data_IF_111883786507
#
_entry.id   IF_111883786507
#
_cell.length_a   1.000
_cell.length_b   1.000
_cell.length_c   1.000
_cell.angle_alpha   90.00
_cell.angle_beta   90.00
_cell.angle_gamma   90.00
#
_symmetry.space_group_name_H-M   'P 1'
#
loop_
_entity.id
_entity.type
_entity.pdbx_description
1 polymer ?
#
# COMPACT_ATOMS: atom_id res chain seq x y z
N UNK A 1 6.26 -29.00 -13.04
CA UNK A 1 5.73 -30.23 -12.59
C UNK A 1 5.60 -29.99 -10.77
N UNK A 2 4.46 -29.84 -9.81
CA UNK A 2 4.43 -29.95 -8.70
C UNK A 2 4.83 -30.99 -7.84
N UNK A 3 5.70 -31.04 -7.17
CA UNK A 3 6.79 -32.43 -6.35
C UNK A 3 5.72 -33.06 -5.26
N UNK A 4 5.31 -34.50 -6.04
CA UNK A 4 4.97 -35.57 -5.20
C UNK A 4 4.44 -35.69 -3.90
N UNK A 5 3.69 -35.15 -3.19
CA UNK A 5 3.87 -35.28 -1.73
C UNK A 5 4.28 -36.74 -0.97
N UNK A 6 5.11 -36.59 -0.47
CA UNK A 6 5.47 -38.07 0.48
C UNK A 6 4.37 -38.92 1.29
N UNK A 7 4.02 -39.27 0.28
CA UNK A 7 3.06 -40.68 1.27
C UNK A 7 3.34 -40.84 2.41
N UNK A 8 4.65 -41.62 2.46
CA UNK A 8 4.91 -42.25 3.88
C UNK A 8 4.72 -41.55 5.29
N UNK A 9 5.24 -40.02 4.72
CA UNK A 9 4.93 -38.66 6.17
C UNK A 9 3.69 -38.32 6.81
N UNK A 10 3.18 -39.08 5.62
CA UNK A 10 0.91 -39.07 6.55
C UNK A 10 0.87 -39.82 7.37
N UNK A 11 1.41 -41.10 7.03
CA UNK A 11 1.22 -42.38 7.46
C UNK A 11 1.40 -42.32 9.04
N UNK A 12 2.88 -41.50 9.24
CA UNK A 12 3.76 -41.47 10.45
C UNK A 12 2.73 -40.88 11.31
N UNK A 13 2.59 -39.99 10.67
CA UNK A 13 1.62 -38.63 11.37
C UNK A 13 0.77 -39.24 12.28
N UNK A 14 0.01 -40.41 11.80
CA UNK A 14 -1.21 -40.78 12.18
C UNK A 14 -1.01 -41.73 13.10
N UNK A 15 0.01 -42.39 12.58
CA UNK A 15 0.28 -43.56 14.16
C UNK A 15 0.96 -43.05 14.89
N UNK A 16 1.53 -41.59 15.39
CA UNK A 16 1.65 -40.75 16.11
C UNK A 16 0.69 -40.60 17.12
N UNK A 17 -0.56 -39.49 16.45
CA UNK A 17 -1.79 -39.38 17.09
C UNK A 17 -2.50 -40.35 17.64
N UNK A 18 -2.47 -41.64 16.97
CA UNK A 18 -2.91 -43.43 17.63
C UNK A 18 -2.73 -42.86 19.11
N UNK A 19 -1.33 -43.59 19.15
CA UNK A 19 -0.60 -42.95 20.58
C UNK A 19 -1.03 -42.48 21.55
N UNK A 20 -0.73 -41.09 20.92
CA UNK A 20 -1.65 -40.01 21.69
C UNK A 20 -2.61 -40.38 22.60
N UNK A 21 -3.60 -40.68 21.43
CA UNK A 21 -4.91 -40.95 21.66
C UNK A 21 -5.16 -42.30 22.70
N UNK A 22 -4.56 -43.13 22.59
CA UNK A 22 -4.64 -44.27 23.79
C UNK A 22 -3.99 -44.02 24.67
N UNK A 23 -2.47 -43.32 24.73
CA UNK A 23 -2.10 -42.76 26.50
C UNK A 23 -3.31 -41.90 26.95
N UNK A 24 -4.42 -40.90 26.19
CA UNK A 24 -4.96 -40.24 26.95
C UNK A 24 -5.87 -40.91 27.09
N UNK A 25 -6.42 -42.21 26.38
CA UNK A 25 -7.56 -42.87 27.20
C UNK A 25 -7.15 -43.87 28.25
N UNK A 26 -6.06 -44.42 28.47
CA UNK A 26 -5.24 -45.30 29.29
C UNK A 26 -5.14 -44.08 30.93
N UNK A 27 -4.99 -43.12 30.81
CA UNK A 27 -4.55 -42.02 32.02
C UNK A 27 -5.99 -41.36 32.22
N UNK A 28 -6.90 -41.17 31.52
CA UNK A 28 -8.18 -40.80 32.06
C UNK A 28 -9.62 -41.90 31.83
N UNK A 29 -9.08 -43.10 31.73
CA UNK A 29 -9.90 -44.55 31.87
C UNK A 29 -9.84 -45.19 33.22
N UNK A 30 -11.38 -44.97 34.36
CA UNK A 30 -11.69 -45.29 34.94
C UNK A 30 -11.95 -43.91 36.13
N UNK A 31 -11.65 -42.36 35.59
CA UNK A 31 -12.15 -41.78 36.67
C UNK A 31 -13.71 -41.38 36.55
N UNK A 32 -14.32 -41.72 37.15
CA UNK A 32 -15.93 -41.85 38.07
C UNK A 32 -16.21 -40.27 37.66
N UNK A 33 -17.37 -40.25 37.08
CA UNK A 33 -17.93 -38.73 37.17
C UNK A 33 -17.71 -37.80 35.71
N UNK A 34 -16.50 -37.84 34.89
CA UNK A 34 -15.21 -37.41 33.74
C UNK A 34 -16.19 -36.38 33.22
N UNK A 35 -17.62 -36.63 33.12
CA UNK A 35 -18.82 -35.89 32.54
C UNK A 35 -19.47 -34.55 33.42
N UNK A 36 -19.28 -34.76 34.75
CA UNK A 36 -20.40 -34.31 35.95
C UNK A 36 -19.53 -33.92 36.78
N UNK A 37 -17.89 -33.82 37.07
CA UNK A 37 -17.39 -33.39 38.12
C UNK A 37 -16.22 -32.23 37.39
N UNK A 38 -16.85 -30.82 37.57
CA UNK A 38 -15.83 -29.70 37.03
C UNK A 38 -14.51 -30.52 37.18
N UNK A 39 -14.00 -30.72 38.50
CA UNK A 39 -12.37 -31.04 38.62
C UNK A 39 -11.68 -31.99 38.14
N UNK A 40 -12.42 -33.11 37.92
CA UNK A 40 -12.45 -34.27 36.91
C UNK A 40 -12.02 -34.17 35.40
N UNK A 41 -13.38 -33.13 35.13
CA UNK A 41 -13.24 -32.31 33.39
C UNK A 41 -11.25 -31.60 33.64
N UNK A 42 -11.34 -30.69 34.60
CA UNK A 42 -9.99 -30.09 34.24
C UNK A 42 -8.57 -30.77 34.44
N UNK A 43 -9.08 -31.83 34.86
CA UNK A 43 -7.86 -33.31 35.14
C UNK A 43 -7.37 -33.93 33.58
N UNK A 44 -8.77 -33.97 33.05
CA UNK A 44 -9.04 -34.70 31.44
C UNK A 44 -8.21 -32.96 30.97
N UNK A 45 -9.06 -32.56 30.75
CA UNK A 45 -7.98 -31.45 30.25
C UNK A 45 -7.11 -31.23 30.25
N UNK A 46 -6.28 -31.10 31.37
CA UNK A 46 -4.52 -30.70 31.70
C UNK A 46 -3.90 -31.87 31.02
N UNK A 47 -4.54 -33.16 31.27
CA UNK A 47 -3.89 -34.53 31.13
C UNK A 47 -3.79 -34.72 29.04
N UNK A 48 -5.22 -34.25 28.74
CA UNK A 48 -4.65 -34.08 27.73
C UNK A 48 -4.02 -33.10 27.03
N UNK A 49 -3.85 -31.83 27.04
CA UNK A 49 -2.77 -30.98 27.00
C UNK A 49 -1.01 -31.19 27.02
N UNK A 50 -1.12 -32.16 28.27
CA UNK A 50 0.05 -32.78 28.48
C UNK A 50 0.52 -33.93 27.52
N UNK A 51 -0.30 -34.50 27.21
CA UNK A 51 -0.45 -36.15 26.09
C UNK A 51 -0.02 -35.29 24.63
N UNK A 52 -1.22 -34.14 24.33
CA UNK A 52 -0.91 -33.38 22.52
C UNK A 52 0.79 -32.91 22.90
N UNK A 53 0.91 -31.92 23.46
CA UNK A 53 2.38 -31.05 23.47
C UNK A 53 3.40 -32.18 23.64
N UNK A 54 3.55 -33.75 24.44
CA UNK A 54 4.46 -34.43 24.49
C UNK A 54 5.19 -34.74 23.13
N UNK A 55 6.65 -34.46 23.36
CA UNK A 55 7.32 -34.38 22.08
C UNK A 55 7.78 -33.02 21.03
N UNK A 56 7.12 -31.96 21.50
CA UNK A 56 7.11 -30.76 20.91
C UNK A 56 8.14 -30.00 21.78
N UNK A 57 9.34 -28.94 21.21
CA UNK A 57 10.00 -28.58 21.79
C UNK A 57 9.52 -27.30 22.19
N UNK A 58 9.19 -26.11 23.22
CA UNK A 58 8.76 -24.89 23.53
C UNK A 58 9.12 -23.63 22.20
N UNK A 59 10.11 -24.01 21.86
CA UNK A 59 10.21 -22.74 20.55
C UNK A 59 9.55 -23.22 19.44
N UNK A 60 9.53 -24.89 19.12
CA UNK A 60 8.61 -24.92 17.86
C UNK A 60 6.91 -25.07 18.30
N UNK A 61 6.58 -24.80 19.36
CA UNK A 61 5.17 -24.62 19.64
C UNK A 61 4.85 -23.15 19.16
N UNK A 62 6.15 -22.25 19.65
CA UNK A 62 5.78 -21.09 19.39
C UNK A 62 6.18 -20.30 18.55
N UNK A 63 6.71 -20.43 17.11
CA UNK A 63 6.94 -20.63 15.98
C UNK A 63 5.66 -21.06 14.85
N UNK A 64 5.25 -22.36 15.41
CA UNK A 64 4.15 -22.55 14.88
C UNK A 64 2.90 -21.94 15.01
N UNK A 65 2.73 -21.11 16.63
CA UNK A 65 1.99 -20.07 16.86
C UNK A 65 1.50 -19.38 16.09
N UNK A 66 2.80 -18.38 16.12
CA UNK A 66 3.43 -17.20 15.04
C UNK A 66 2.62 -17.48 13.54
N UNK A 67 3.40 -18.17 12.79
CA UNK A 67 3.18 -18.92 11.50
C UNK A 67 1.43 -18.82 11.61
N UNK A 68 0.98 -19.41 12.36
CA UNK A 68 -0.83 -19.85 12.25
C UNK A 68 -1.35 -18.52 12.43
N UNK A 69 -0.74 -17.65 13.70
CA UNK A 69 -1.39 -15.78 13.24
C UNK A 69 -0.99 -15.26 12.18
N UNK A 70 0.08 -15.24 12.21
CA UNK A 70 0.46 -14.70 10.50
C UNK A 70 -0.25 -15.01 8.99
N UNK A 71 -0.93 -16.14 8.97
CA UNK A 71 -1.43 -17.07 8.12
C UNK A 71 -2.87 -16.47 8.35
N UNK A 72 -3.52 -16.21 9.54
CA UNK A 72 -5.02 -16.26 9.66
C UNK A 72 -4.73 -14.52 9.13
N UNK A 73 -4.07 -13.76 9.36
CA UNK A 73 -3.21 -12.27 9.33
C UNK A 73 -3.82 -12.06 8.09
N UNK A 74 -2.74 -12.81 7.49
CA UNK A 74 -2.68 -12.56 6.14
C UNK A 74 -3.81 -13.26 5.37
N UNK A 75 -4.74 -14.39 5.57
CA UNK A 75 -6.07 -14.34 4.98
C UNK A 75 -7.41 -12.95 5.29
N UNK A 76 -7.32 -12.54 6.57
CA UNK A 76 -8.11 -11.78 6.45
C UNK A 76 -7.49 -10.14 5.78
N UNK A 77 -6.37 -9.54 5.62
CA UNK A 77 -6.04 -8.79 5.30
C UNK A 77 -6.16 -9.01 3.76
N UNK A 78 -6.03 -10.27 2.83
CA UNK A 78 -6.53 -10.27 1.58
C UNK A 78 -7.95 -10.69 1.34
N UNK A 79 -8.57 -11.31 2.38
CA UNK A 79 -10.59 -11.04 2.25
C UNK A 79 -10.86 -9.56 2.23
N UNK A 80 -10.37 -8.51 3.39
CA UNK A 80 -10.42 -7.29 3.54
C UNK A 80 -10.20 -6.44 2.04
N UNK A 81 -9.08 -6.33 1.57
CA UNK A 81 -8.67 -5.77 0.31
C UNK A 81 -9.39 -6.47 -0.86
N UNK A 82 -9.90 -7.77 -0.88
CA UNK A 82 -11.18 -8.60 -1.99
C UNK A 82 -12.46 -7.76 -1.62
N UNK A 83 -12.61 -7.39 -0.63
CA UNK A 83 -13.55 -6.71 -0.08
C UNK A 83 -13.65 -5.16 -0.74
N UNK A 84 -12.47 -4.49 -0.12
CA UNK A 84 -12.42 -3.29 -0.53
C UNK A 84 -12.44 -3.09 -1.64
N UNK A 85 -11.91 -4.27 -2.94
CA UNK A 85 -11.71 -4.19 -4.56
C UNK A 85 -13.15 -4.43 -5.41
N UNK A 86 -14.14 -5.43 -4.54
CA UNK A 86 -15.36 -5.88 -4.67
C UNK A 86 -16.10 -4.34 -4.72
N UNK A 87 -16.32 -3.64 -3.22
CA UNK A 87 -16.94 -2.17 -3.31
C UNK A 87 -16.58 -1.35 -3.97
N UNK A 88 -14.80 -1.18 -4.42
CA UNK A 88 -14.83 -0.26 -5.52
C UNK A 88 -14.79 -0.40 -6.77
N UNK A 89 -14.97 -1.87 -7.37
CA UNK A 89 -15.31 -2.05 -8.62
C UNK A 89 -16.11 -3.02 -9.09
N UNK A 90 -17.33 -3.32 -8.07
CA UNK A 90 -18.59 -4.35 -8.54
C UNK A 90 -19.59 -3.77 -8.99
N UNK A 91 -19.45 -2.31 -8.29
CA UNK A 91 -20.38 -1.66 -9.31
C UNK A 91 -19.85 -1.55 -10.76
N UNK A 92 -18.94 -0.97 -11.06
CA UNK A 92 -18.67 -0.59 -12.23
C UNK A 92 -18.42 -1.35 -13.60
N UNK A 93 -18.54 -2.84 -12.91
CA UNK A 93 -18.21 -4.04 -13.76
C UNK A 93 -19.67 -4.63 -13.47
N UNK A 94 -20.83 -4.23 -12.70
CA UNK A 94 -22.38 -4.82 -13.11
C UNK A 94 -22.94 -3.45 -13.93
N UNK A 95 -22.41 -2.23 -14.02
CA UNK A 95 -23.08 -1.50 -14.93
C UNK A 95 -22.58 -1.68 -16.35
N UNK A 96 -21.28 -2.45 -16.65
CA UNK A 96 -21.19 -2.96 -18.40
C UNK A 96 -21.83 -4.16 -18.42
N UNK A 97 -21.61 -5.26 -17.42
CA UNK A 97 -22.63 -6.84 -17.98
C UNK A 97 -23.86 -6.76 -17.92
N UNK A 98 -24.71 -5.98 -17.23
CA UNK A 98 -26.45 -5.69 -17.87
C UNK A 98 -26.70 -5.51 -19.42
N UNK A 99 -26.63 -7.21 -19.93
CA UNK A 99 -27.04 -6.92 -20.89
C UNK A 99 -28.60 -5.74 -21.44
N UNK A 100 -28.53 -5.10 -22.14
CA UNK A 100 -29.54 -3.99 -22.02
C UNK A 100 -30.97 -5.07 -22.02
N UNK A 101 -32.16 -4.11 -21.75
CA UNK A 101 -33.69 -5.37 -21.93
C UNK A 101 -33.77 -5.49 -23.23
N UNK A 102 -33.74 -7.25 -23.11
CA UNK A 102 -34.43 -7.61 -24.46
C UNK A 102 -35.64 -7.26 -24.66
N UNK A 103 -36.58 -6.34 -25.80
CA UNK A 103 -37.63 -6.08 -25.83
C UNK A 103 -38.35 -6.67 -26.84
N UNK A 104 -39.26 -7.21 -25.86
CA UNK A 104 -40.14 -8.27 -26.76
C UNK A 104 -40.26 -7.59 -27.58
N UNK A 105 -40.50 -8.79 -29.17
CA UNK A 105 -41.40 -8.36 -30.40
C UNK A 105 -42.57 -8.26 -29.66
N UNK A 106 -43.61 -7.22 -29.78
CA UNK A 106 -45.33 -7.13 -29.37
C UNK A 106 -45.33 -5.70 -30.61
N UNK A 107 -45.16 -5.95 -31.34
CA UNK A 107 -46.37 -5.01 -32.05
C UNK A 107 -47.21 -3.70 -31.73
N UNK A 108 -46.66 -3.21 -32.38
CA UNK A 108 -47.44 -2.00 -31.68
C UNK A 108 -46.61 -0.49 -32.15
N UNK A 109 -46.57 0.06 -33.77
CA UNK A 109 -45.85 1.34 -34.02
C UNK A 109 -46.16 2.32 -33.41
N UNK A 110 -45.36 2.44 -32.81
CA UNK A 110 -44.68 3.85 -32.36
C UNK A 110 -43.70 4.16 -33.00
N UNK A 111 -44.22 5.28 -33.57
CA UNK A 111 -43.09 6.21 -34.51
C UNK A 111 -41.95 6.90 -33.83
N UNK A 112 -40.82 6.38 -33.46
CA UNK A 112 -39.85 7.17 -33.21
C UNK A 112 -40.02 8.84 -33.48
N UNK A 113 -41.06 9.57 -32.43
CA UNK A 113 -40.81 10.87 -32.83
C UNK A 113 -39.61 11.39 -32.32
N UNK A 114 -38.84 12.05 -33.31
CA UNK A 114 -37.56 12.28 -33.87
C UNK A 114 -37.34 13.43 -32.32
N UNK A 115 -36.08 14.02 -31.56
CA UNK A 115 -35.51 14.93 -30.80
C UNK A 115 -35.69 16.02 -31.23
N UNK A 116 -36.63 16.50 -32.06
CA UNK A 116 -37.07 17.94 -32.69
C UNK A 116 -38.30 18.25 -33.39
N UNK A 117 -39.07 17.00 -32.77
CA UNK A 117 -40.57 17.80 -33.23
C UNK A 117 -41.26 18.20 -31.89
N UNK A 118 -40.68 19.11 -31.16
CA UNK A 118 -41.04 20.07 -30.30
C UNK A 118 -40.20 21.40 -29.50
N UNK A 119 -39.90 21.81 -31.04
CA UNK A 119 -39.68 23.19 -30.69
C UNK A 119 -40.73 24.19 -31.35
N UNK A 120 -41.53 23.87 -30.44
CA UNK A 120 -42.60 24.87 -30.31
C UNK A 120 -42.54 26.33 -29.19
N UNK A 121 -41.47 26.71 -29.28
CA UNK A 121 -41.66 28.00 -28.69
C UNK A 121 -41.90 28.04 -27.32
N UNK A 122 -41.89 27.08 -26.50
CA UNK A 122 -42.11 27.33 -25.17
C UNK A 122 -40.87 26.65 -24.28
N UNK A 123 -40.18 27.63 -23.48
CA UNK A 123 -38.69 27.09 -22.67
C UNK A 123 -39.86 26.25 -21.74
N UNK A 124 -39.37 24.45 -21.82
CA UNK A 124 -39.43 23.67 -20.91
C UNK A 124 -38.56 24.34 -19.92
N UNK A 125 -39.58 24.25 -19.14
CA UNK A 125 -39.15 25.61 -17.27
C UNK A 125 -38.06 24.43 -17.20
N UNK A 126 -36.95 24.74 -16.87
CA UNK A 126 -35.43 24.53 -16.01
C UNK A 126 -36.17 24.03 -14.52
N UNK A 127 -35.58 22.79 -13.76
CA UNK A 127 -36.49 22.63 -12.38
C UNK A 127 -36.17 24.19 -11.77
N UNK A 128 -37.36 24.31 -11.39
CA UNK A 128 -37.22 25.74 -10.74
C UNK A 128 -35.91 25.79 -9.77
N UNK A 129 -35.52 27.01 -8.95
CA UNK A 129 -34.57 26.90 -8.37
C UNK A 129 -34.46 26.52 -6.95
N UNK A 130 -35.87 26.32 -6.50
CA UNK A 130 -36.35 25.47 -5.28
C UNK A 130 -36.46 23.93 -5.61
N UNK A 131 -36.54 23.82 -6.85
CA UNK A 131 -36.61 22.09 -6.78
C UNK A 131 -35.23 21.74 -6.55
N UNK A 132 -34.02 22.63 -7.45
CA UNK A 132 -32.55 21.78 -7.49
C UNK A 132 -31.79 22.18 -6.29
N UNK A 133 -32.81 23.57 -5.31
CA UNK A 133 -32.45 22.84 -4.09
C UNK A 133 -32.45 22.27 -3.13
N UNK A 134 -33.71 21.46 -3.24
CA UNK A 134 -34.35 20.38 -2.99
C UNK A 134 -33.92 19.11 -3.33
N UNK A 135 -33.37 18.54 -4.44
CA UNK A 135 -32.10 18.08 -4.83
C UNK A 135 -30.98 17.70 -4.20
N UNK A 136 -30.52 18.84 -3.81
CA UNK A 136 -28.88 19.27 -3.58
C UNK A 136 -28.87 19.14 -1.99
N UNK A 137 -30.30 19.24 -1.38
CA UNK A 137 -30.34 18.78 0.01
C UNK A 137 -30.83 17.41 0.19
N UNK A 138 -31.51 16.58 -0.42
CA UNK A 138 -31.78 15.15 -0.48
C UNK A 138 -30.22 14.61 -0.44
N UNK A 139 -29.99 14.85 -1.65
CA UNK A 139 -28.07 14.86 -1.95
C UNK A 139 -27.70 14.34 -0.60
N UNK A 140 -27.60 15.78 0.19
CA UNK A 140 -26.68 16.02 1.27
C UNK A 140 -27.23 15.36 2.29
N UNK A 141 -28.52 15.10 2.63
CA UNK A 141 -28.86 14.19 3.88
C UNK A 141 -28.78 12.57 3.50
N UNK A 142 -28.94 12.05 2.28
CA UNK A 142 -28.09 10.85 1.71
C UNK A 142 -27.12 10.81 1.96
N UNK A 143 -26.27 11.39 2.14
CA UNK A 143 -24.42 11.54 2.01
C UNK A 143 -24.30 11.41 3.77
N UNK A 144 -25.07 12.12 4.47
CA UNK A 144 -24.85 12.36 5.80
C UNK A 144 -25.44 11.17 6.36
N UNK A 145 -26.90 10.56 6.01
CA UNK A 145 -27.07 9.10 5.89
C UNK A 145 -26.28 8.36 6.09
N UNK A 146 -25.38 8.27 4.94
CA UNK A 146 -24.39 6.97 4.45
C UNK A 146 -23.26 7.06 5.77
N UNK A 147 -22.85 8.51 5.73
CA UNK A 147 -21.73 8.66 7.06
C UNK A 147 -22.16 8.53 8.18
N UNK A 148 -23.41 8.22 8.62
CA UNK A 148 -23.91 8.26 10.48
C UNK A 148 -24.27 6.17 10.16
N UNK A 149 -23.86 5.25 8.69
CA UNK A 149 -23.60 4.29 8.90
C UNK A 149 -22.43 3.98 9.37
N UNK A 150 -22.58 2.66 10.58
CA UNK A 150 -21.76 1.96 11.37
C UNK A 150 -20.99 1.42 10.41
N UNK A 151 -20.95 1.47 9.30
CA UNK A 151 -20.07 0.55 8.52
C UNK A 151 -18.96 1.57 7.32
N UNK A 152 -19.65 3.20 7.40
CA UNK A 152 -18.72 4.60 6.94
C UNK A 152 -17.41 4.23 6.71
N UNK A 153 -16.73 3.87 5.96
CA UNK A 153 -15.13 3.72 5.86
C UNK A 153 -14.98 5.69 5.19
N UNK A 154 -14.31 6.78 6.01
CA UNK A 154 -14.36 7.57 5.34
C UNK A 154 -13.24 7.49 4.03
N UNK A 155 -13.47 8.30 3.20
CA UNK A 155 -12.66 8.52 1.73
C UNK A 155 -11.41 9.19 2.18
N UNK A 156 -10.63 9.16 1.47
CA UNK A 156 -9.41 9.75 1.16
C UNK A 156 -9.60 11.41 1.58
N UNK A 157 -10.85 11.95 0.38
CA UNK A 157 -11.12 13.38 0.11
C UNK A 157 -12.20 13.84 1.70
N UNK A 158 -13.43 13.36 2.30
CA UNK A 158 -13.31 13.72 3.69
C UNK A 158 -12.49 13.83 4.85
N UNK A 159 -11.43 12.68 4.85
CA UNK A 159 -10.26 13.02 5.80
C UNK A 159 -9.68 14.18 5.66
N UNK A 160 -9.36 14.30 3.99
CA UNK A 160 -8.92 16.09 3.88
C UNK A 160 -9.60 17.12 4.12
N UNK A 161 -10.65 16.83 3.57
CA UNK A 161 -12.10 18.18 3.32
C UNK A 161 -11.71 18.54 5.57
N UNK A 162 -12.46 17.36 6.54
CA UNK A 162 -11.72 17.09 8.14
C UNK A 162 -10.76 17.90 8.28
N UNK A 163 -9.54 17.44 7.61
CA UNK A 163 -8.27 18.52 8.43
C UNK A 163 -8.33 19.85 7.85
N UNK A 164 -8.72 20.31 6.32
CA UNK A 164 -8.96 21.84 6.26
C UNK A 164 -9.71 22.19 6.74
N UNK A 165 -11.05 21.51 7.33
CA UNK A 165 -12.07 22.25 8.36
C UNK A 165 -11.14 22.66 9.89
N UNK A 166 -10.66 21.35 10.22
CA UNK A 166 -9.70 21.69 11.19
C UNK A 166 -8.60 22.88 11.28
N UNK A 167 -7.65 23.03 10.58
CA UNK A 167 -7.09 24.01 9.72
C UNK A 167 -7.90 25.50 9.93
N UNK A 168 -8.70 25.78 9.23
CA UNK A 168 -9.25 26.79 8.90
C UNK A 168 -10.22 26.92 10.49
N UNK A 169 -10.68 26.40 11.41
CA UNK A 169 -10.59 26.47 12.66
C UNK A 169 -9.95 27.19 13.53
N UNK A 170 -8.41 26.46 13.70
CA UNK A 170 -7.18 26.64 13.91
C UNK A 170 -7.05 28.19 13.48
N UNK A 171 -6.72 28.33 12.37
CA UNK A 171 -6.75 29.77 11.82
C UNK A 171 -7.71 30.99 12.13
N UNK A 172 -8.86 30.67 12.45
CA UNK A 172 -10.14 31.62 13.27
C UNK A 172 -9.98 31.89 14.10
N UNK A 173 -9.41 30.74 14.53
CA UNK A 173 -8.91 30.74 16.49
C UNK A 173 -7.95 31.10 16.60
N UNK A 174 -6.96 31.19 15.92
CA UNK A 174 -5.32 32.16 16.22
C UNK A 174 -5.54 33.58 15.56
N UNK A 175 -6.51 33.90 14.74
CA UNK A 175 -6.66 35.65 14.44
C UNK A 175 -5.67 35.61 13.02
N UNK A 176 -4.76 34.31 13.17
CA UNK A 176 -3.87 34.82 12.02
C UNK A 176 -4.38 33.92 10.64
N UNK A 177 -4.41 35.06 9.60
CA UNK A 177 -4.84 34.58 8.33
C UNK A 177 -3.67 33.78 7.61
N UNK A 178 -3.96 32.58 6.78
CA UNK A 178 -3.10 32.06 6.18
C UNK A 178 -1.96 32.71 5.45
N UNK A 179 -0.62 32.00 5.15
CA UNK A 179 0.28 32.79 4.07
C UNK A 179 -0.16 32.47 2.67
N UNK A 180 -0.19 33.50 2.13
CA UNK A 180 -0.71 33.33 0.54
C UNK A 180 0.51 33.11 -0.29
N UNK A 181 -0.05 32.04 -1.42
CA UNK A 181 0.73 31.19 -1.93
C UNK A 181 1.25 32.31 -3.06
N UNK A 182 2.35 32.77 -2.75
CA UNK A 182 3.31 33.50 -4.01
C UNK A 182 4.48 32.81 -4.39
N UNK A 183 5.23 33.21 -5.32
CA UNK A 183 6.31 32.23 -6.23
C UNK A 183 7.72 32.58 -5.13
N UNK A 184 7.20 33.95 -4.07
CA UNK A 184 8.16 34.11 -2.96
C UNK A 184 8.03 33.38 -1.98
N UNK A 185 7.14 33.18 -1.14
CA UNK A 185 6.72 32.11 -0.28
C UNK A 185 6.94 30.92 -0.87
N UNK A 186 6.45 30.45 -1.91
CA UNK A 186 6.44 28.74 -1.64
C UNK A 186 8.26 28.85 -2.42
N UNK A 187 8.89 29.47 -3.14
CA UNK A 187 10.44 28.97 -2.87
C UNK A 187 11.30 29.10 -1.62
N UNK A 188 10.82 29.89 -0.27
CA UNK A 188 11.07 30.12 1.07
C UNK A 188 10.72 28.60 1.33
N UNK A 189 9.85 28.44 1.44
CA UNK A 189 8.78 27.13 1.69
C UNK A 189 9.67 25.41 1.33
N UNK A 190 10.22 25.89 0.04
CA UNK A 190 11.01 24.69 -0.81
C UNK A 190 12.13 24.50 -0.23
N UNK A 191 12.78 25.81 0.20
CA UNK A 191 14.14 25.96 0.55
C UNK A 191 14.16 25.25 2.09
N UNK A 192 13.10 25.75 2.80
CA UNK A 192 12.87 25.19 4.11
C UNK A 192 12.50 23.70 4.45
N UNK A 193 11.65 23.32 3.18
CA UNK A 193 11.58 21.70 3.05
C UNK A 193 12.89 21.07 3.47
N UNK A 194 13.38 21.77 2.38
CA UNK A 194 15.16 21.54 1.48
C UNK A 194 16.55 20.93 2.59
N UNK A 195 16.12 22.21 3.66
CA UNK A 195 16.91 22.35 4.80
C UNK A 195 16.44 21.32 5.92
N UNK A 196 14.78 21.16 5.65
CA UNK A 196 14.66 20.27 7.01
C UNK A 196 14.86 18.48 6.71
N UNK A 197 14.78 18.16 5.21
CA UNK A 197 15.56 16.95 4.77
C UNK A 197 16.61 16.64 4.90
N UNK A 198 17.72 17.84 4.76
CA UNK A 198 19.05 17.91 4.66
C UNK A 198 19.58 17.55 6.32
N UNK A 199 18.87 18.33 7.07
CA UNK A 199 19.38 18.51 8.56
C UNK A 199 18.66 16.94 9.14
N UNK A 200 18.07 16.20 8.86
CA UNK A 200 17.27 14.96 9.10
C UNK A 200 18.11 14.00 8.42
N UNK A 201 18.58 14.02 7.34
CA UNK A 201 19.87 13.09 6.49
C UNK A 201 21.10 13.16 7.64
N UNK A 202 21.94 14.23 7.64
CA UNK A 202 22.37 14.57 8.43
C UNK A 202 22.79 13.98 10.38
N UNK A 203 21.24 14.15 10.81
CA UNK A 203 20.84 13.38 11.86
C UNK A 203 20.95 11.81 11.64
N UNK A 204 20.45 11.23 10.87
CA UNK A 204 20.38 9.94 10.32
C UNK A 204 22.28 9.35 9.84
N UNK A 205 23.09 10.16 9.60
CA UNK A 205 24.16 10.24 9.39
C UNK A 205 25.04 10.05 10.40
N UNK A 206 24.81 11.12 11.45
CA UNK A 206 25.63 11.57 12.62
C UNK A 206 25.10 10.11 13.41
N UNK A 207 24.16 10.17 14.00
CA UNK A 207 23.28 8.56 14.59
C UNK A 207 24.24 7.31 14.24
N UNK A 208 24.22 7.13 12.70
CA UNK A 208 24.92 5.89 12.15
C UNK A 208 26.43 5.70 12.66
N UNK A 209 26.97 7.25 12.22
CA UNK A 209 28.37 7.46 12.57
C UNK A 209 28.91 7.36 13.99
N UNK A 210 28.19 7.51 15.09
CA UNK A 210 28.33 7.50 16.82
C UNK A 210 27.98 5.77 16.91
N UNK A 211 27.46 5.09 16.10
CA UNK A 211 27.44 3.26 16.04
C UNK A 211 29.10 3.00 15.41
N UNK A 212 29.90 3.00 16.59
CA UNK A 212 31.19 2.50 16.57
C UNK A 212 31.17 1.34 15.92
N UNK A 213 30.78 0.21 15.25
CA UNK A 213 30.88 -1.09 14.57
C UNK A 213 30.66 -1.30 13.17
N UNK A 214 31.93 -0.89 12.61
CA UNK A 214 32.32 -1.38 11.29
C UNK A 214 31.49 -0.26 10.12
N UNK A 215 32.38 1.12 9.65
CA UNK A 215 32.15 1.09 7.97
C UNK A 215 30.89 1.32 7.41
N UNK A 216 29.41 0.46 7.85
CA UNK A 216 28.54 1.02 7.29
C UNK A 216 27.73 2.27 7.27
N UNK A 217 28.12 3.33 7.53
CA UNK A 217 27.61 4.40 8.62
C UNK A 217 26.68 5.10 7.57
N UNK A 218 27.41 5.15 6.13
CA UNK A 218 27.20 5.56 4.65
C UNK A 218 25.78 5.11 4.39
N UNK A 219 25.76 3.82 4.48
CA UNK A 219 24.68 2.97 3.74
C UNK A 219 23.41 2.69 3.78
N UNK A 220 22.87 3.56 5.11
CA UNK A 220 21.40 3.78 5.75
C UNK A 220 21.12 4.93 4.45
N UNK A 221 22.14 5.85 3.90
CA UNK A 221 21.40 6.65 2.84
C UNK A 221 20.87 5.77 1.09
N UNK A 222 20.13 6.18 0.57
CA UNK A 222 20.39 5.96 -0.41
C UNK A 222 20.69 6.46 -1.63
N UNK A 223 21.72 6.10 -2.58
CA UNK A 223 22.60 6.52 -3.03
C UNK A 223 22.32 8.03 -3.72
N UNK A 224 21.02 8.27 -4.06
CA UNK A 224 20.58 9.42 -4.56
C UNK A 224 20.51 11.08 -3.00
N UNK A 225 20.47 10.17 -1.69
CA UNK A 225 20.61 10.95 -0.62
C UNK A 225 22.29 11.28 -0.71
N UNK A 226 22.66 10.01 -0.80
CA UNK A 226 24.24 10.42 -0.23
C UNK A 226 24.78 10.77 -1.96
N UNK A 227 24.61 11.06 -3.34
CA UNK A 227 24.79 12.42 -3.94
C UNK A 227 24.30 13.76 -2.99
N UNK A 228 23.25 14.20 -2.75
CA UNK A 228 23.14 15.25 -1.81
C UNK A 228 23.65 15.75 -0.84
N UNK A 229 23.63 14.60 -0.21
CA UNK A 229 24.84 14.70 1.00
C UNK A 229 26.23 14.82 0.98
N UNK A 230 27.07 14.29 -0.12
CA UNK A 230 28.42 14.12 -0.92
C UNK A 230 28.44 14.20 -1.88
N UNK A 231 28.20 15.24 -3.18
CA UNK A 231 28.15 15.20 -4.38
C UNK A 231 29.84 14.55 -4.58
N UNK A 232 30.34 14.98 -4.07
CA UNK A 232 32.24 14.59 -4.70
C UNK A 232 32.48 13.40 -4.47
N UNK A 233 31.61 12.29 -3.37
CA UNK A 233 31.86 10.97 -3.77
C UNK A 233 31.35 10.38 -4.96
N UNK A 234 30.69 10.92 -5.96
CA UNK A 234 30.07 10.43 -7.29
C UNK A 234 30.68 11.24 -8.56
N UNK A 235 32.12 12.10 -8.12
CA UNK A 235 33.02 12.53 -9.39
C UNK A 235 33.46 11.31 -9.89
N UNK A 236 32.84 10.60 -11.63
CA UNK A 236 34.01 9.91 -11.84
C UNK A 236 35.45 10.08 -11.75
N UNK A 237 36.31 9.39 -10.81
CA UNK A 237 37.74 9.47 -10.78
C UNK A 237 38.27 9.20 -12.45
N UNK A 238 38.67 10.21 -13.47
CA UNK A 238 38.72 10.67 -14.59
C UNK A 238 40.03 10.22 -15.18
N UNK A 239 39.85 8.46 -14.49
CA UNK A 239 40.85 7.23 -14.93
C UNK A 239 40.64 5.79 -15.05
N UNK A 240 39.21 5.40 -14.47
CA UNK A 240 39.07 4.23 -14.21
C UNK A 240 38.06 3.43 -14.95
N UNK A 241 38.23 3.98 -16.39
CA UNK A 241 37.30 3.46 -17.62
C UNK A 241 38.02 1.93 -18.05
N UNK A 242 38.53 1.30 -17.28
CA UNK A 242 38.66 0.00 -17.75
C UNK A 242 38.23 -1.21 -17.18
N UNK A 243 37.56 -0.80 -16.29
CA UNK A 243 36.69 -1.58 -15.25
C UNK A 243 35.13 -2.28 -16.19
N UNK A 244 35.55 -2.86 -17.72
CA UNK A 244 34.39 -3.32 -18.26
C UNK A 244 34.09 -4.42 -17.25
N UNK A 245 32.50 -4.47 -16.74
CA UNK A 245 32.33 -5.60 -16.50
C UNK A 245 32.26 -6.70 -17.53
N UNK A 246 32.88 -7.47 -17.79
CA UNK A 246 33.36 -8.60 -18.74
C UNK A 246 32.16 -9.46 -18.64
N UNK A 247 30.33 -9.93 -18.83
CA UNK A 247 29.20 -10.07 -18.88
C UNK A 247 30.00 -11.16 -19.78
N UNK A 248 30.50 -12.35 -19.71
CA UNK A 248 30.62 -13.38 -20.75
C UNK A 248 28.94 -13.82 -21.61
N UNK A 249 29.12 -13.72 -22.17
CA UNK A 249 28.18 -13.53 -23.32
C UNK A 249 28.58 -14.02 -24.68
N UNK A 250 29.03 -15.31 -24.89
CA UNK A 250 29.95 -16.36 -25.79
C UNK A 250 30.07 -15.79 -27.51
N UNK A 251 31.11 -15.69 -27.83
CA UNK A 251 31.49 -15.28 -29.23
C UNK A 251 30.65 -15.82 -30.91
N UNK A 252 30.29 -15.23 -31.37
CA UNK A 252 31.16 -15.07 -32.73
C UNK A 252 31.25 -13.93 -33.80
N UNK A 253 32.19 -13.13 -33.76
CA UNK A 253 32.96 -12.83 -35.33
C UNK A 253 32.36 -11.45 -35.61
N UNK A 254 33.15 -9.95 -35.85
CA UNK A 254 33.46 -9.24 -36.34
C UNK A 254 33.27 -9.19 -38.17
N UNK A 255 33.47 -8.03 -38.99
CA UNK A 255 33.97 -6.61 -38.56
C UNK A 255 33.64 -5.16 -38.86
N UNK A 256 34.31 -4.38 -38.52
CA UNK A 256 34.96 -3.36 -38.95
C UNK A 256 34.19 -2.26 -39.64
N UNK A 257 34.02 -1.10 -39.10
CA UNK A 257 34.02 0.44 -39.85
C UNK A 257 34.35 1.50 -38.93
N UNK A 258 35.64 1.98 -39.49
CA UNK A 258 36.39 3.55 -38.58
C UNK A 258 36.17 4.78 -39.10
N UNK A 259 35.74 5.42 -38.85
CA UNK A 259 35.52 7.05 -39.29
C UNK A 259 35.32 8.06 -37.84
N UNK A 260 36.49 8.65 -37.80
CA UNK A 260 36.04 9.99 -37.04
C UNK A 260 35.97 10.82 -37.32
N UNK A 261 35.04 11.93 -36.07
CA UNK A 261 34.96 13.39 -36.39
C UNK A 261 35.42 13.70 -34.68
N UNK A 262 36.60 14.33 -34.77
CA UNK A 262 37.05 15.43 -33.82
C UNK A 262 36.34 16.47 -33.85
N UNK A 263 35.99 17.09 -32.82
CA UNK A 263 34.99 18.93 -32.83
C UNK A 263 35.12 18.86 -31.17
N UNK A 264 36.21 19.92 -30.76
CA UNK A 264 36.54 20.07 -29.70
C UNK A 264 35.03 21.18 -29.52
N UNK A 265 34.70 21.06 -28.47
CA UNK A 265 33.71 22.09 -27.22
C UNK A 265 33.26 21.80 -25.50
N UNK A 266 34.30 21.61 -24.94
CA UNK A 266 33.81 21.60 -23.61
C UNK A 266 34.21 23.06 -23.35
N UNK A 267 32.70 23.43 -23.05
CA UNK A 267 32.16 24.48 -22.36
C UNK A 267 30.66 24.00 -22.15
N UNK A 268 30.25 23.67 -20.63
CA UNK A 268 29.03 23.85 -19.65
C UNK A 268 28.21 22.63 -20.33
N UNK A 269 28.04 21.44 -21.44
CA UNK A 269 27.01 20.33 -21.06
C UNK A 269 26.78 19.98 -19.79
N UNK A 270 28.26 19.48 -19.20
CA UNK A 270 27.69 19.12 -17.49
C UNK A 270 27.00 19.67 -16.42
N UNK A 271 27.12 21.49 -16.56
CA UNK A 271 27.45 22.35 -15.86
C UNK A 271 25.77 22.33 -16.09
N UNK A 272 25.16 22.10 -17.49
CA UNK A 272 23.61 22.41 -17.80
C UNK A 272 22.79 21.37 -17.56
N UNK A 273 23.50 20.29 -17.89
CA UNK A 273 22.55 18.92 -17.42
C UNK A 273 22.68 18.69 -16.00
N UNK A 274 23.70 18.83 -15.52
CA UNK A 274 23.59 19.33 -13.74
C UNK A 274 22.44 20.33 -13.23
N UNK A 275 22.13 21.30 -13.72
CA UNK A 275 20.96 22.43 -13.19
C UNK A 275 19.58 21.75 -13.65
N UNK A 276 19.60 21.16 -14.93
CA UNK A 276 18.14 20.32 -15.76
C UNK A 276 18.27 19.09 -15.30
N UNK A 277 18.91 18.41 -14.91
CA UNK A 277 18.57 17.33 -13.77
C UNK A 277 18.49 17.37 -12.45
N UNK A 278 18.54 18.43 -11.81
CA UNK A 278 18.05 19.22 -10.52
C UNK A 278 16.56 19.76 -10.42
N UNK A 279 16.38 20.19 -11.44
CA UNK A 279 14.79 20.84 -11.72
C UNK A 279 13.96 19.73 -12.52
N UNK A 280 14.80 18.64 -13.08
CA UNK A 280 13.51 17.91 -13.97
C UNK A 280 13.04 16.16 -12.92
N UNK A 281 13.96 15.88 -12.27
CA UNK A 281 13.90 15.04 -11.84
C UNK A 281 13.30 15.03 -9.90
N UNK A 282 12.62 16.31 -9.51
CA UNK A 282 11.48 16.24 -8.25
C UNK A 282 10.38 15.55 -8.54
N UNK A 283 9.95 15.33 -9.78
CA UNK A 283 8.64 15.26 -9.99
C UNK A 283 8.30 13.34 -10.10
N UNK A 284 8.79 12.74 -9.61
CA UNK A 284 8.85 11.50 -9.09
C UNK A 284 8.70 10.92 -7.73
N UNK A 285 7.55 11.09 -6.85
CA UNK A 285 6.92 10.12 -6.33
C UNK A 285 7.68 8.97 -5.53
N UNK A 286 8.26 8.90 -4.41
CA UNK A 286 8.59 8.45 -3.53
C UNK A 286 8.15 9.08 -1.94
N UNK A 287 6.49 9.69 -1.47
CA UNK A 287 6.71 9.80 -0.92
C UNK A 287 6.11 8.13 0.16
N UNK A 288 7.40 7.93 0.95
CA UNK A 288 6.69 7.32 2.12
C UNK A 288 5.49 7.79 3.05
N UNK A 289 4.67 7.49 2.39
CA UNK A 289 3.00 7.94 3.04
C UNK A 289 2.92 7.82 4.22
N UNK A 290 3.65 7.28 5.13
CA UNK A 290 3.48 6.58 5.98
C UNK A 290 3.64 7.65 7.27
N UNK A 291 4.40 8.57 6.72
CA UNK A 291 5.02 9.96 7.82
C UNK A 291 4.08 10.69 7.93
N UNK A 292 3.09 11.00 7.53
CA UNK A 292 1.91 12.20 7.98
C UNK A 292 0.95 12.00 8.87
N UNK A 293 1.61 10.56 9.82
CA UNK A 293 0.88 10.82 11.37
C UNK A 293 1.69 11.10 12.55
N UNK A 294 2.68 11.92 12.21
CA UNK A 294 3.12 12.49 14.00
C UNK A 294 3.41 13.99 13.42
N UNK A 295 2.55 14.65 13.70
CA UNK A 295 2.63 16.03 14.24
C UNK A 295 1.49 16.97 14.27
#
# INVERSE_FOLDING_TARGET
MPPKKNTQEQQSKKAAQKKKEKLLEDKTFGLKNKNKSSKVQQYVKSTEKSIMNMGTDAQSRAREHKLKEEKLARKALKKAKEAEQAALFGEALLAVNKKGPKFGKNEGRVEAKGRDHDDSGEKKGGTSHAMKLMYQMDAQEMEDKLKEDPNYVPTLEDTVEAQRQQKLKELNSSGLKGTPVTEATFKAWQERKRKRKEAEIKKMVEVEMKKKKGGKGLSVLSGRELYNYKKELFKDQEGDSDLVVNVATGGEEEPSSKDGIDGGGAFGVDAVADRVEKDLFLEGDDVDLDDLDDD
#
